data_IF_136246853725
#
_entry.id   IF_136246853725
#
_cell.length_a   1.000
_cell.length_b   1.000
_cell.length_c   1.000
_cell.angle_alpha   90.00
_cell.angle_beta   90.00
_cell.angle_gamma   90.00
#
_symmetry.space_group_name_H-M   'P 1'
#
loop_
_entity.id
_entity.type
_entity.pdbx_description
1 polymer ?
#
# COMPACT_ATOMS: atom_id res chain seq x y z
N UNK A 1 2.55 -0.31 -0.45
CA UNK A 1 1.40 0.35 -1.70
C UNK A 1 2.84 1.07 -2.80
N UNK A 2 3.46 1.84 -3.04
CA UNK A 2 4.06 2.58 -3.29
C UNK A 2 4.95 1.86 -3.97
N UNK A 3 5.72 0.79 -4.14
CA UNK A 3 6.60 -0.18 -4.66
C UNK A 3 5.62 -1.19 -5.66
N UNK A 4 4.25 -1.88 -5.23
CA UNK A 4 3.71 -2.41 -5.88
C UNK A 4 2.90 -1.81 -7.19
N UNK A 5 2.88 -0.50 -6.78
CA UNK A 5 2.59 0.17 -8.32
C UNK A 5 3.63 0.68 -8.58
N UNK A 6 4.92 0.96 -8.53
CA UNK A 6 5.47 1.21 -9.39
C UNK A 6 6.59 0.13 -9.99
N UNK A 7 6.27 -1.36 -9.84
CA UNK A 7 6.79 -2.21 -9.98
C UNK A 7 5.63 -2.68 -11.32
N UNK A 8 4.54 -2.12 -10.96
CA UNK A 8 3.22 -2.85 -11.87
C UNK A 8 3.24 -1.89 -13.17
N UNK A 9 4.15 -0.63 -13.14
CA UNK A 9 4.14 0.01 -13.98
C UNK A 9 5.89 -0.34 -14.86
N UNK A 10 6.78 -0.96 -14.46
CA UNK A 10 7.72 -1.30 -14.79
C UNK A 10 8.98 -0.12 -14.13
N UNK A 11 8.61 0.92 -13.57
CA UNK A 11 9.19 2.09 -12.49
C UNK A 11 10.29 1.52 -11.77
N UNK A 12 11.68 1.39 -11.25
CA UNK A 12 12.06 2.36 -9.91
C UNK A 12 11.58 3.20 -8.84
N UNK A 13 10.56 2.91 -7.85
CA UNK A 13 10.30 3.90 -7.08
C UNK A 13 11.19 4.92 -6.39
N UNK A 14 12.56 4.34 -6.41
CA UNK A 14 13.33 5.70 -5.55
C UNK A 14 13.68 6.37 -7.07
N UNK A 15 13.28 6.65 -8.16
CA UNK A 15 13.73 7.23 -8.88
C UNK A 15 12.33 8.06 -9.21
N UNK A 16 11.47 7.91 -9.28
CA UNK A 16 9.74 8.58 -9.70
C UNK A 16 9.21 9.23 -8.04
N UNK A 17 9.26 8.60 -6.93
CA UNK A 17 8.38 9.12 -5.88
C UNK A 17 8.81 10.78 -5.56
N UNK A 18 8.02 11.12 -5.20
CA UNK A 18 8.11 12.54 -4.74
C UNK A 18 7.43 12.71 -3.68
N UNK A 19 8.18 13.10 -2.35
CA UNK A 19 7.52 13.07 -1.07
C UNK A 19 7.20 14.01 -0.25
N UNK A 20 6.92 15.14 -0.48
CA UNK A 20 6.33 16.51 -0.36
C UNK A 20 6.83 17.50 -1.84
N UNK A 21 5.54 18.39 -1.96
CA UNK A 21 5.65 19.76 -2.82
C UNK A 21 5.23 21.29 -1.99
N UNK A 22 6.51 21.89 -2.32
CA UNK A 22 6.46 22.99 -1.30
C UNK A 22 6.80 24.45 -2.88
N UNK A 23 5.83 25.86 -2.13
CA UNK A 23 5.98 26.50 -3.42
C UNK A 23 5.24 26.26 -4.46
N UNK A 24 6.26 26.95 -5.45
CA UNK A 24 5.71 26.65 -6.76
C UNK A 24 6.53 25.61 -7.51
N UNK A 25 5.88 24.44 -7.63
CA UNK A 25 6.76 23.43 -8.10
C UNK A 25 6.62 22.89 -9.70
N UNK A 26 5.10 23.75 -10.35
CA UNK A 26 5.55 23.54 -11.61
C UNK A 26 4.29 22.58 -11.74
N UNK A 27 3.90 22.29 -13.26
CA UNK A 27 3.43 20.69 -13.62
C UNK A 27 3.86 19.66 -13.29
N UNK A 28 2.94 18.55 -12.93
CA UNK A 28 3.06 17.26 -12.26
C UNK A 28 3.58 16.61 -13.65
N UNK A 29 4.70 15.76 -13.20
CA UNK A 29 5.20 14.72 -14.10
C UNK A 29 4.61 13.57 -14.35
N UNK A 30 3.38 13.41 -15.01
CA UNK A 30 3.11 11.94 -15.25
C UNK A 30 3.92 10.62 -14.74
N UNK A 31 4.87 10.59 -15.15
CA UNK A 31 5.82 9.74 -14.36
C UNK A 31 5.93 9.37 -12.83
N UNK A 32 5.70 10.70 -12.04
CA UNK A 32 6.08 10.46 -10.70
C UNK A 32 5.05 9.91 -10.06
N UNK A 33 5.31 9.17 -8.56
CA UNK A 33 4.91 8.71 -7.91
C UNK A 33 4.58 9.65 -6.79
N UNK A 34 3.05 10.32 -6.35
CA UNK A 34 3.22 11.58 -5.43
C UNK A 34 2.82 10.82 -3.50
N UNK A 35 3.59 11.22 -2.57
CA UNK A 35 3.60 11.13 -1.49
C UNK A 35 2.80 12.01 -0.62
N UNK A 36 1.49 12.02 -0.01
CA UNK A 36 1.01 13.02 0.85
C UNK A 36 1.36 12.02 2.06
N UNK A 37 1.84 12.55 3.47
CA UNK A 37 2.24 11.95 4.42
C UNK A 37 1.29 12.79 5.77
N UNK A 38 0.20 12.44 5.88
CA UNK A 38 -0.33 13.41 7.24
C UNK A 38 -0.44 12.89 8.57
N UNK A 39 0.03 13.47 9.59
CA UNK A 39 0.52 13.31 11.01
C UNK A 39 -0.45 13.86 11.91
N UNK A 40 -1.48 13.80 12.54
CA UNK A 40 -2.47 14.29 13.68
C UNK A 40 -3.05 13.28 14.17
N UNK A 41 -2.99 13.83 16.13
CA UNK A 41 -4.30 13.19 16.90
C UNK A 41 -4.28 12.13 17.09
N UNK A 42 -4.90 10.83 17.33
CA UNK A 42 -5.08 9.63 17.25
C UNK A 42 -5.07 8.60 16.20
N UNK A 43 -4.43 9.02 14.83
CA UNK A 43 -5.00 8.19 14.01
C UNK A 43 -4.03 7.32 13.89
N UNK A 44 -4.44 6.32 14.02
CA UNK A 44 -3.49 4.65 14.33
C UNK A 44 -3.11 4.48 12.69
N UNK A 45 -3.79 4.36 11.34
CA UNK A 45 -3.56 4.81 10.03
C UNK A 45 -4.25 4.69 8.66
N UNK A 46 -4.03 5.70 8.25
CA UNK A 46 -4.95 5.48 7.12
C UNK A 46 -4.04 5.66 6.18
N UNK A 47 -4.30 4.97 4.72
CA UNK A 47 -3.62 4.79 3.78
C UNK A 47 -4.57 4.89 2.71
N UNK A 48 -4.53 5.71 1.46
CA UNK A 48 -4.95 5.82 0.13
C UNK A 48 -4.09 5.82 -0.83
N UNK A 49 -4.03 5.06 -2.02
CA UNK A 49 -3.40 4.95 -3.17
C UNK A 49 -4.77 5.54 -4.27
N UNK A 50 -4.56 7.09 -4.71
CA UNK A 50 -5.56 7.46 -5.88
C UNK A 50 -4.92 7.50 -6.98
N UNK A 51 -5.58 6.94 -7.94
CA UNK A 51 -5.59 7.27 -9.11
C UNK A 51 -7.03 8.10 -9.95
N UNK A 52 -5.82 9.02 -10.50
CA UNK A 52 -6.71 10.24 -10.98
C UNK A 52 -6.87 10.61 -12.34
N UNK A 53 -7.84 10.25 -12.92
CA UNK A 53 -7.62 10.49 -14.71
C UNK A 53 -8.47 12.24 -14.99
N UNK A 54 -9.03 12.39 -16.38
CA UNK A 54 -9.52 13.20 -16.44
C UNK A 54 -11.22 12.71 -16.65
N UNK A 55 -11.78 12.92 -15.62
CA UNK A 55 -13.31 13.06 -15.35
C UNK A 55 -13.41 12.19 -14.58
N UNK A 56 -12.61 11.06 -13.74
CA UNK A 56 -12.75 10.05 -12.77
C UNK A 56 -11.38 10.02 -11.57
N UNK A 57 -11.92 9.30 -10.76
CA UNK A 57 -10.90 8.76 -9.99
C UNK A 57 -11.31 7.25 -9.37
N UNK A 58 -10.65 6.67 -8.66
CA UNK A 58 -10.30 5.35 -8.41
C UNK A 58 -9.44 5.61 -7.23
N UNK A 59 -10.14 5.24 -5.93
CA UNK A 59 -9.21 5.00 -4.36
C UNK A 59 -9.43 3.95 -3.86
N UNK A 60 -8.08 3.45 -3.53
CA UNK A 60 -8.50 2.27 -2.83
C UNK A 60 -7.32 2.63 -1.06
N UNK A 61 -8.36 2.05 -0.12
CA UNK A 61 -8.33 2.90 0.93
C UNK A 61 -8.40 1.63 2.16
N UNK A 62 -7.41 1.25 2.51
CA UNK A 62 -7.09 0.66 4.01
C UNK A 62 -7.05 1.76 5.14
N UNK A 63 -7.94 1.81 5.98
CA UNK A 63 -8.21 2.92 7.16
C UNK A 63 -8.24 1.45 8.95
N UNK A 64 -7.26 1.86 9.85
CA UNK A 64 -7.48 1.33 10.76
C UNK A 64 -8.14 1.91 11.91
N UNK A 65 -9.09 1.76 12.96
CA UNK A 65 -9.44 1.51 13.89
C UNK A 65 -8.28 1.31 15.40
N UNK A 66 -7.85 0.28 15.14
CA UNK A 66 -6.88 -0.39 16.18
C UNK A 66 -5.94 -1.06 15.79
N UNK A 67 -4.87 -1.60 16.43
CA UNK A 67 -3.72 -2.37 16.40
C UNK A 67 -4.53 -4.22 16.43
N UNK A 68 -5.64 -4.30 16.69
CA UNK A 68 -6.42 -5.67 16.73
C UNK A 68 -6.44 -6.61 15.21
N UNK A 69 -6.49 -5.67 14.35
CA UNK A 69 -6.59 -6.66 12.64
C UNK A 69 -5.69 -7.02 12.60
N UNK A 70 -4.39 -6.43 13.23
CA UNK A 70 -3.13 -6.88 12.78
C UNK A 70 -2.45 -8.21 13.67
N UNK A 71 -3.02 -8.19 15.01
CA UNK A 71 -3.66 -9.50 15.65
C UNK A 71 -4.47 -10.46 14.80
N UNK A 72 -5.59 -10.36 14.50
CA UNK A 72 -6.56 -11.35 13.96
C UNK A 72 -5.47 -11.79 13.04
N UNK A 73 -4.92 -10.78 12.06
CA UNK A 73 -4.27 -11.67 10.72
C UNK A 73 -2.84 -12.57 11.26
N UNK A 74 -2.22 -12.55 12.26
CA UNK A 74 -1.78 -13.20 12.87
C UNK A 74 -2.03 -14.56 13.58
N UNK A 75 -3.28 -14.52 14.14
CA UNK A 75 -3.81 -15.82 14.26
C UNK A 75 -4.36 -16.13 13.33
N UNK A 76 -4.49 -15.43 12.32
CA UNK A 76 -5.44 -16.69 10.79
C UNK A 76 -3.83 -16.84 10.29
N UNK A 77 -2.85 -16.27 10.27
CA UNK A 77 -1.70 -16.87 9.97
C UNK A 77 -0.93 -18.03 10.13
N UNK A 78 -1.50 -18.02 11.86
CA UNK A 78 -0.47 -19.69 12.87
C UNK A 78 -1.58 -20.45 12.16
N UNK A 79 -2.83 -20.68 12.10
CA UNK A 79 -3.88 -21.62 11.53
C UNK A 79 -3.70 -22.09 9.84
N UNK A 80 -3.08 -21.12 9.27
CA UNK A 80 -2.84 -21.75 7.83
C UNK A 80 -1.58 -22.21 8.28
N UNK A 81 -0.87 -22.10 8.76
CA UNK A 81 0.45 -22.91 9.04
C UNK A 81 0.24 -24.39 9.55
N UNK A 82 -0.71 -24.64 10.22
CA UNK A 82 -0.88 -25.71 10.64
C UNK A 82 -0.47 -27.04 9.53
N UNK A 83 -0.88 -26.56 8.55
CA UNK A 83 -1.35 -27.15 7.06
C UNK A 83 -0.02 -27.64 6.17
N UNK A 84 0.85 -26.29 6.71
CA UNK A 84 1.85 -26.37 5.68
C UNK A 84 3.11 -26.93 5.82
N UNK A 85 3.50 -27.33 4.94
CA UNK A 85 5.15 -27.84 4.87
C UNK A 85 6.34 -26.59 5.48
N UNK A 86 7.50 -27.04 5.94
CA UNK A 86 8.29 -26.10 6.20
C UNK A 86 8.85 -25.11 5.01
N UNK A 87 8.57 -23.53 4.90
CA UNK A 87 8.86 -22.62 3.66
C UNK A 87 8.70 -21.37 4.59
N UNK A 88 9.23 -20.48 3.77
CA UNK A 88 8.35 -19.24 3.85
C UNK A 88 7.36 -18.40 3.61
N UNK A 89 7.05 -18.28 4.35
CA UNK A 89 5.12 -17.98 3.42
C UNK A 89 4.65 -16.36 3.96
N UNK A 90 4.33 -15.15 2.72
CA UNK A 90 4.13 -14.19 3.25
C UNK A 90 2.42 -14.11 3.68
N UNK A 91 1.91 -13.38 4.09
CA UNK A 91 0.91 -12.77 3.44
C UNK A 91 -0.21 -13.55 2.11
N UNK A 92 -0.13 -12.88 1.33
CA UNK A 92 -0.14 -13.35 0.45
C UNK A 92 -1.00 -14.29 0.11
N UNK A 93 -0.11 -15.60 0.37
CA UNK A 93 -0.44 -17.32 0.36
C UNK A 93 -1.33 -17.15 2.01
N UNK A 94 -1.08 -16.90 3.14
CA UNK A 94 -2.87 -16.84 3.74
C UNK A 94 -4.11 -16.31 3.24
N UNK A 95 -3.65 -15.22 2.53
CA UNK A 95 -4.87 -14.73 2.15
C UNK A 95 -5.27 -15.20 0.81
N UNK A 96 -4.69 -16.44 -0.20
CA UNK A 96 -4.61 -16.98 -1.61
C UNK A 96 -4.55 -15.95 -2.24
N UNK A 97 -3.80 -14.84 -2.80
CA UNK A 97 -3.78 -13.90 -3.85
C UNK A 97 -2.46 -14.34 -4.17
N UNK A 98 -1.60 -15.29 -4.20
CA UNK A 98 -0.66 -15.64 -5.30
C UNK A 98 -1.20 -16.06 -6.80
N UNK A 99 -0.84 -15.37 -7.42
CA UNK A 99 -1.05 -15.47 -9.13
C UNK A 99 -0.61 -16.93 -8.79
N UNK A 100 -1.73 -17.90 -9.17
CA UNK A 100 -1.12 -19.70 -10.61
C UNK A 100 -0.60 -19.01 -11.04
#
# INVERSE_FOLDING_TARGET
MGEVVADALGRDLKSCAVYGREGVTGERDPSTIGFATVRGGDIVGDHTVLFAGTGERIEITHKSSSRATYAQGSLRAVRFLADQQRGLYGMEAVLGLVAT
#
